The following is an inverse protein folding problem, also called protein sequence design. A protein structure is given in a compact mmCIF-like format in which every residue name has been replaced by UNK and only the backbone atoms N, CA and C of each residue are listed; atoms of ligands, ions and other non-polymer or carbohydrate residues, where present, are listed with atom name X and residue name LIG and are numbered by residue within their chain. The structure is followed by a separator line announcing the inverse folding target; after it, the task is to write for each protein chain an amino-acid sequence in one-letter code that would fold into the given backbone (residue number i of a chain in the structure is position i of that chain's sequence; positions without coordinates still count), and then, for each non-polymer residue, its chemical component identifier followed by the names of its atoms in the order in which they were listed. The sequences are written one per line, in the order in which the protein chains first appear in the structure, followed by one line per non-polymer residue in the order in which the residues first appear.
data_IF_378562100106
#
_entry.id   IF_378562100106
#
_cell.length_a   1.000
_cell.length_b   1.000
_cell.length_c   1.000
_cell.angle_alpha   90.00
_cell.angle_beta   90.00
_cell.angle_gamma   90.00
#
_symmetry.space_group_name_H-M   'P 1'
#
loop_
_entity.id
_entity.type
_entity.pdbx_description
1 polymer ?
#
# COMPACT_ATOMS: atom_id res chain seq x y z
N UNK A 1 -16.31 0.26 -18.52
CA UNK A 1 -15.40 -0.25 -18.60
C UNK A 1 -13.90 0.55 -18.05
N UNK A 2 -13.46 1.25 -18.22
CA UNK A 2 -12.21 1.96 -17.45
C UNK A 2 -12.13 1.86 -16.38
N UNK A 3 -12.95 2.52 -15.36
CA UNK A 3 -13.17 2.38 -14.39
C UNK A 3 -12.97 1.17 -12.92
N UNK A 4 -13.65 -0.08 -13.95
CA UNK A 4 -13.56 -1.40 -13.56
C UNK A 4 -12.23 -2.26 -13.99
N UNK A 5 -11.46 -1.67 -14.69
CA UNK A 5 -9.80 -1.54 -15.24
C UNK A 5 -9.13 -1.37 -13.94
N UNK A 6 -8.95 -0.04 -13.84
CA UNK A 6 -8.73 0.27 -12.97
C UNK A 6 -8.96 0.05 -11.48
N UNK A 7 -9.97 -0.17 -10.95
CA UNK A 7 -10.02 -1.19 -9.58
C UNK A 7 -9.63 -2.24 -10.27
N UNK A 8 -9.70 -3.71 -10.92
CA UNK A 8 -8.78 -4.48 -11.46
C UNK A 8 -7.42 -3.95 -10.69
N UNK A 9 -6.70 -3.56 -12.09
CA UNK A 9 -5.19 -2.90 -11.95
C UNK A 9 -4.89 -2.55 -9.93
N UNK A 10 -5.36 -1.73 -10.03
CA UNK A 10 -5.63 -0.81 -8.06
C UNK A 10 -5.58 -2.80 -7.42
N UNK A 11 -6.55 -3.39 -7.51
CA UNK A 11 -6.45 -4.82 -6.28
C UNK A 11 -5.42 -5.80 -6.54
N UNK A 12 -4.91 -6.12 -7.94
CA UNK A 12 -3.77 -6.69 -8.30
C UNK A 12 -2.06 -6.09 -7.73
N UNK A 13 -1.82 -4.44 -7.98
CA UNK A 13 -1.12 -4.01 -7.68
C UNK A 13 -0.88 -4.20 -6.08
N UNK A 14 -2.09 -3.72 -5.27
CA UNK A 14 -1.94 -4.15 -4.15
C UNK A 14 -2.01 -5.09 -3.46
N UNK A 15 -2.28 -5.99 -3.86
CA UNK A 15 -1.78 -7.35 -3.74
C UNK A 15 -0.47 -7.55 -3.06
N UNK A 16 -0.23 -9.20 -4.26
CA UNK A 16 1.29 -10.08 -3.60
C UNK A 16 2.48 -9.49 -4.28
N UNK A 17 2.13 -8.25 -5.20
CA UNK A 17 3.35 -7.17 -6.08
C UNK A 17 3.41 -6.13 -5.05
N UNK A 18 2.61 -5.76 -4.03
CA UNK A 18 2.93 -4.50 -3.64
C UNK A 18 4.34 -3.93 -3.47
N UNK A 19 5.28 -5.45 -3.20
CA UNK A 19 6.88 -4.91 -2.85
C UNK A 19 7.83 -4.51 -4.13
N UNK A 20 7.43 -4.92 -5.51
CA UNK A 20 7.92 -5.26 -6.41
C UNK A 20 7.35 -3.87 -6.84
N UNK A 21 6.34 -3.61 -7.45
CA UNK A 21 5.70 -2.26 -7.86
C UNK A 21 5.45 -1.08 -7.16
N UNK A 22 6.05 -0.56 -6.16
CA UNK A 22 5.96 0.40 -5.05
C UNK A 22 5.25 1.59 -6.30
N UNK A 23 5.70 2.15 -7.53
CA UNK A 23 5.21 3.29 -8.16
C UNK A 23 4.31 2.46 -9.30
N UNK A 24 3.94 1.85 -9.70
CA UNK A 24 3.38 1.17 -10.99
C UNK A 24 1.71 1.82 -10.29
N UNK A 25 1.38 1.60 -9.22
CA UNK A 25 -0.29 2.57 -8.65
C UNK A 25 0.09 3.78 -8.87
N UNK A 26 0.54 4.47 -8.78
CA UNK A 26 1.07 6.02 -8.46
C UNK A 26 0.80 6.87 -10.32
N UNK A 27 1.93 5.40 -11.18
CA UNK A 27 1.69 6.26 -12.40
C UNK A 27 0.51 5.65 -13.50
N UNK A 28 -0.58 4.70 -12.89
CA UNK A 28 -1.78 4.37 -13.01
C UNK A 28 -3.03 5.34 -12.86
N UNK A 29 -2.90 5.67 -11.63
CA UNK A 29 -3.48 7.00 -10.84
C UNK A 29 -3.57 8.15 -11.78
N UNK A 30 -2.18 8.64 -11.84
CA UNK A 30 -2.02 9.90 -12.87
C UNK A 30 -2.44 9.27 -14.30
N UNK A 31 -2.40 8.21 -15.02
CA UNK A 31 -2.55 8.39 -16.22
C UNK A 31 -5.02 8.21 -16.46
N UNK A 32 -5.05 7.91 -15.17
CA UNK A 32 -6.50 7.94 -15.34
C UNK A 32 -7.34 9.18 -14.83
N UNK A 33 -6.18 9.49 -14.27
CA UNK A 33 -7.21 11.45 -13.83
C UNK A 33 -7.11 12.06 -14.39
N UNK A 34 -6.85 11.95 -15.80
CA UNK A 34 -6.93 12.27 -17.09
C UNK A 34 -8.51 11.96 -17.99
N UNK A 35 -9.48 11.20 -16.96
CA UNK A 35 -10.61 10.38 -17.60
C UNK A 35 -11.79 10.72 -16.58
N UNK A 36 -11.43 11.02 -15.21
CA UNK A 36 -12.09 10.73 -14.25
C UNK A 36 -11.81 11.78 -13.03
N UNK A 37 -12.49 12.55 -12.13
CA UNK A 37 -12.05 13.39 -11.13
C UNK A 37 -11.33 12.75 -9.89
N UNK A 38 -10.34 13.19 -9.79
CA UNK A 38 -9.15 12.63 -8.67
C UNK A 38 -9.78 12.27 -7.33
N UNK A 39 -10.58 12.44 -6.94
CA UNK A 39 -11.48 12.56 -5.60
C UNK A 39 -12.08 10.48 -5.95
N UNK A 40 -12.70 10.67 -7.23
CA UNK A 40 -13.18 8.79 -7.72
C UNK A 40 -12.29 8.40 -7.60
N UNK A 41 -10.92 8.64 -8.12
CA UNK A 41 -9.89 7.61 -8.18
C UNK A 41 -9.60 7.60 -6.79
N UNK A 42 -9.18 8.40 -6.29
CA UNK A 42 -8.66 8.44 -4.68
C UNK A 42 -9.75 7.57 -4.14
N UNK A 43 -11.15 7.50 -4.06
CA UNK A 43 -12.06 6.37 -3.41
C UNK A 43 -12.27 4.99 -4.13
N UNK A 44 -11.83 5.05 -5.44
CA UNK A 44 -11.92 3.51 -5.74
C UNK A 44 -10.85 2.70 -5.76
N UNK A 45 -9.38 3.80 -5.93
CA UNK A 45 -8.45 2.87 -5.65
C UNK A 45 -8.24 2.61 -3.91
N UNK A 46 -8.35 3.29 -3.28
CA UNK A 46 -8.79 3.43 -1.05
C UNK A 46 -9.84 2.25 -1.48
N UNK A 47 -10.98 1.84 -1.88
CA UNK A 47 -12.03 0.75 -1.88
C UNK A 47 -10.92 -0.45 -2.50
N UNK A 48 -10.13 -0.46 -3.02
CA UNK A 48 -9.49 -1.83 -4.03
C UNK A 48 -7.97 -2.08 -3.06
N UNK A 49 -7.58 -1.12 -2.68
CA UNK A 49 -6.36 -0.97 -1.58
C UNK A 49 -7.36 -1.58 -0.60
N UNK A 50 -8.24 -1.63 0.14
CA UNK A 50 -8.57 -2.05 1.02
C UNK A 50 -9.02 -3.44 1.12
N UNK A 51 -9.49 -3.49 0.15
CA UNK A 51 -10.24 -5.04 -0.33
C UNK A 51 -8.78 -5.98 -0.98
N UNK A 52 -8.14 -5.26 -1.38
CA UNK A 52 -6.69 -6.49 -1.05
C UNK A 52 -5.79 -6.74 0.40
N UNK A 53 -5.71 -5.48 1.13
CA UNK A 53 -5.49 -5.22 2.54
C UNK A 53 -6.60 -6.41 3.14
N UNK A 54 -7.65 -6.42 3.01
CA UNK A 54 -8.53 -7.52 3.64
C UNK A 54 -8.03 -9.14 3.05
N UNK A 55 -7.53 -9.14 2.11
CA UNK A 55 -7.11 -10.58 1.86
C UNK A 55 -5.64 -11.07 2.53
N UNK A 56 -4.99 -9.89 2.37
CA UNK A 56 -3.85 -10.22 2.70
C UNK A 56 -3.66 -10.41 4.04
N UNK A 57 -4.74 -9.54 5.06
CA UNK A 57 -4.90 -9.95 6.59
C UNK A 57 -5.44 -11.05 6.82
N UNK A 58 -6.10 -11.52 6.59
CA UNK A 58 -6.61 -13.02 6.38
C UNK A 58 -6.03 -13.87 6.10
N UNK A 59 -5.01 -13.56 5.32
CA UNK A 59 -3.87 -14.71 4.78
C UNK A 59 -2.57 -14.72 5.64
N UNK A 60 -2.35 -13.79 6.48
CA UNK A 60 -1.33 -13.53 7.58
C UNK A 60 -1.98 -14.26 8.95
N UNK A 61 -3.18 -13.51 9.13
CA UNK A 61 -3.83 -14.28 10.41
C UNK A 61 -3.99 -15.68 10.34
N UNK A 62 -4.27 -16.50 9.22
CA UNK A 62 -4.43 -17.78 9.02
C UNK A 62 -2.76 -18.41 9.02
N UNK A 63 -1.68 -17.83 8.32
CA UNK A 63 -0.21 -17.58 8.48
C UNK A 63 -0.15 -17.81 10.46
N UNK A 64 -0.39 -16.84 11.00
CA UNK A 64 0.58 -16.67 12.37
C UNK A 64 -0.53 -17.44 12.97
N UNK A 65 -1.24 -18.26 12.71
CA UNK A 65 -2.45 -19.48 13.57
C UNK A 65 -1.29 -20.43 13.51
N UNK A 66 -0.78 -20.83 12.80
CA UNK A 66 0.28 -22.06 12.63
C UNK A 66 1.30 -21.96 13.89
N UNK A 67 1.19 -23.67 14.87
CA UNK A 67 2.31 -23.80 15.72
C UNK A 67 3.40 -23.50 15.33
N UNK A 68 3.85 -23.67 14.02
CA UNK A 68 5.64 -23.75 13.75
C UNK A 68 6.03 -22.19 13.80
N UNK A 69 4.80 -21.19 13.63
CA UNK A 69 5.47 -19.74 13.88
C UNK A 69 5.62 -19.53 15.10
N UNK A 70 5.11 -20.16 15.87
CA UNK A 70 5.26 -19.89 17.66
C UNK A 70 6.15 -19.10 18.19
N UNK A 71 7.23 -19.88 17.77
CA UNK A 71 8.59 -19.68 18.59
C UNK A 71 9.09 -18.30 18.27
N UNK A 72 8.47 -18.04 16.54
CA UNK A 72 9.01 -16.47 15.94
C UNK A 72 8.09 -15.67 16.87
N UNK A 73 6.98 -15.79 17.05
CA UNK A 73 6.00 -14.74 17.76
C UNK A 73 7.03 -14.50 18.76
N UNK A 74 7.27 -15.29 19.89
CA UNK A 74 8.21 -15.83 21.00
C UNK A 74 9.19 -14.33 21.06
N UNK A 75 9.59 -13.74 20.13
CA UNK A 75 10.85 -13.19 20.46
C UNK A 75 10.57 -12.23 20.67
N UNK A 76 11.35 -11.48 21.47
CA UNK A 76 11.38 -10.24 22.89
C UNK A 76 10.80 -8.69 21.81
N UNK A 77 11.69 -8.70 20.60
CA UNK A 77 11.33 -7.59 19.83
C UNK A 77 9.82 -7.70 19.24
N UNK A 78 9.83 -9.03 18.62
CA UNK A 78 8.43 -9.22 17.77
C UNK A 78 7.03 -8.61 19.05
N UNK A 79 7.29 -9.08 20.49
CA UNK A 79 6.39 -8.85 21.53
C UNK A 79 6.55 -6.98 21.53
N UNK A 80 7.86 -6.69 21.79
CA UNK A 80 7.86 -5.60 21.92
C UNK A 80 6.75 -4.24 21.18
N UNK A 81 7.34 -4.96 19.60
CA UNK A 81 6.49 -4.46 18.67
C UNK A 81 4.90 -4.91 18.77
N UNK A 82 4.79 -5.21 18.98
CA UNK A 82 3.32 -6.28 19.58
C UNK A 82 2.41 -5.05 20.04
N UNK A 83 3.01 -4.96 21.01
CA UNK A 83 2.79 -4.14 22.71
C UNK A 83 3.01 -2.38 22.25
N UNK A 84 3.76 -1.99 21.23
CA UNK A 84 4.23 -0.59 21.01
C UNK A 84 2.64 -0.43 19.68
N UNK A 85 2.59 -1.43 18.82
CA UNK A 85 1.36 -0.85 18.07
C UNK A 85 0.12 -1.52 19.01
N UNK A 86 -0.30 -1.62 19.93
CA UNK A 86 -1.72 -2.19 20.59
C UNK A 86 -1.90 -1.06 20.93
N UNK A 87 -0.95 -0.28 21.59
CA UNK A 87 -1.01 1.30 22.05
C UNK A 87 -2.08 2.31 21.51
N UNK A 88 -1.85 2.03 20.12
CA UNK A 88 -2.72 3.56 19.16
C UNK A 88 -2.53 2.92 18.20
N UNK A 89 -3.55 1.44 17.85
CA UNK A 89 -3.51 1.22 16.58
C UNK A 89 -3.84 1.77 15.47
N UNK A 90 -4.92 2.12 15.43
CA UNK A 90 -5.39 3.12 14.16
C UNK A 90 -4.88 4.17 13.98
N UNK A 91 -4.03 5.06 14.47
CA UNK A 91 -3.15 5.98 14.23
C UNK A 91 -1.90 5.53 13.81
N UNK A 92 -1.47 4.56 14.39
CA UNK A 92 0.08 3.82 13.82
C UNK A 92 -0.14 3.46 12.52
N UNK A 93 -1.30 2.95 11.97
CA UNK A 93 -1.59 2.26 10.71
C UNK A 93 -1.97 3.45 9.83
N UNK A 94 -2.74 4.52 10.06
CA UNK A 94 -2.97 5.66 9.72
C UNK A 94 -1.92 5.97 8.95
N UNK A 95 -1.02 6.78 9.98
CA UNK A 95 0.06 7.23 9.99
C UNK A 95 1.00 6.39 8.61
N UNK A 96 1.38 5.17 9.52
CA UNK A 96 2.36 4.69 8.23
C UNK A 96 1.79 4.33 6.88
N UNK A 97 0.46 4.11 6.73
CA UNK A 97 0.17 4.16 5.00
C UNK A 97 0.02 5.55 4.61
N UNK A 98 -0.02 6.70 5.31
CA UNK A 98 -0.30 8.01 4.64
C UNK A 98 1.53 8.25 4.62
N UNK A 99 2.01 7.72 5.46
CA UNK A 99 3.69 8.13 4.71
C UNK A 99 4.09 7.13 3.80
N UNK A 100 5.28 7.65 3.25
CA UNK A 100 5.98 5.93 2.20
C UNK A 100 6.62 5.34 3.00
N UNK A 101 6.53 4.85 4.19
CA UNK A 101 6.86 3.89 4.90
C UNK A 101 6.05 2.60 4.18
N UNK A 102 6.71 1.50 4.38
CA UNK A 102 6.21 0.23 3.60
C UNK A 102 5.11 0.22 4.86
N UNK A 103 4.19 -0.15 4.09
CA UNK A 103 2.49 -0.79 4.62
C UNK A 103 2.69 -1.44 5.24
N UNK A 104 3.50 -2.85 4.83
CA UNK A 104 3.86 -4.40 5.02
C UNK A 104 4.02 -4.21 6.87
N UNK A 105 4.83 -3.44 7.69
CA UNK A 105 4.94 -3.55 9.35
C UNK A 105 3.37 -3.84 9.70
N UNK A 106 2.68 -2.63 9.22
CA UNK A 106 1.10 -2.88 10.21
C UNK A 106 0.16 -4.09 9.52
N UNK A 107 0.55 -4.33 8.35
CA UNK A 107 0.06 -5.70 7.49
C UNK A 107 0.51 -6.70 8.76
N UNK A 108 1.61 -6.73 9.10
CA UNK A 108 1.78 -8.11 9.65
C UNK A 108 1.47 -7.70 11.24
N UNK A 109 1.69 -6.45 11.74
CA UNK A 109 1.61 -6.43 13.71
C UNK A 109 -0.07 -6.10 13.22
N UNK A 110 -1.16 -5.89 12.83
CA UNK A 110 -2.47 -6.12 13.08
C UNK A 110 -3.02 -7.46 13.61
N UNK A 111 -2.94 -8.30 12.22
CA UNK A 111 -3.10 -9.87 12.87
C UNK A 111 -2.41 -9.98 14.16
N UNK A 112 -0.99 -9.83 14.03
CA UNK A 112 -0.45 -10.46 14.84
C UNK A 112 -1.24 -10.00 16.68
N UNK A 113 -1.11 -8.48 16.63
CA UNK A 113 -1.96 -7.95 17.57
C UNK A 113 -3.86 -8.21 17.92
N UNK A 114 -4.04 -9.08 17.02
CA UNK A 114 -5.33 -9.32 16.81
C UNK A 114 -6.21 -7.94 16.88
N UNK A 115 -5.85 -7.35 16.01
CA UNK A 115 -6.55 -5.69 15.90
C UNK A 115 -8.13 -6.23 14.80
N UNK A 116 -9.18 -5.79 15.23
CA UNK A 116 -10.30 -5.67 14.10
C UNK A 116 -9.81 -5.32 13.22
N UNK A 117 -10.69 -6.19 11.81
CA UNK A 117 -10.29 -6.26 10.72
C UNK A 117 -10.98 -4.79 10.05
N UNK A 118 -12.22 -4.46 10.61
CA UNK A 118 -12.93 -3.63 10.47
C UNK A 118 -12.31 -2.15 11.07
N UNK A 119 -11.82 -1.93 12.03
CA UNK A 119 -11.25 -1.08 12.34
C UNK A 119 -9.88 -1.05 11.33
N UNK A 120 -9.13 -1.59 11.46
CA UNK A 120 -7.82 -2.05 10.54
C UNK A 120 -8.31 -1.18 9.18
N UNK A 121 -9.29 -1.75 9.04
CA UNK A 121 -9.29 -1.11 7.02
C UNK A 121 -10.01 0.06 7.06
N UNK A 122 -10.81 0.44 7.99
CA UNK A 122 -11.10 2.03 8.50
C UNK A 122 -9.58 2.62 8.38
N UNK A 123 -8.79 2.62 9.41
CA UNK A 123 -7.34 2.92 9.59
C UNK A 123 -7.05 2.95 8.00
N UNK A 124 -6.69 2.22 7.21
CA UNK A 124 -6.21 1.81 5.76
C UNK A 124 -7.00 2.79 5.16
N UNK A 125 -7.92 2.82 4.97
CA UNK A 125 -8.76 3.85 3.92
C UNK A 125 -8.69 5.49 4.76
N UNK A 126 -8.43 5.53 5.75
CA UNK A 126 -8.42 6.77 6.28
C UNK A 126 -6.57 7.75 6.42
N UNK A 127 -5.77 6.74 5.95
CA UNK A 127 -4.37 6.84 5.80
C UNK A 127 -4.71 7.30 4.30
N UNK A 128 -5.01 6.14 3.52
CA UNK A 128 -4.58 5.56 2.13
C UNK A 128 -5.54 6.85 1.20
N UNK A 129 -7.07 7.30 1.71
CA UNK A 129 -7.73 8.08 0.34
C UNK A 129 -7.18 9.65 0.48
N UNK A 130 -6.16 10.28 1.78
CA UNK A 130 -6.06 11.55 1.80
C UNK A 130 -4.85 11.42 0.50
N UNK A 131 -3.40 10.92 0.91
CA UNK A 131 -2.61 10.26 0.42
C UNK A 131 -2.59 9.92 -1.33
N UNK A 132 -4.04 9.14 -1.77
CA UNK A 132 -4.65 9.26 -3.23
C UNK A 132 -5.24 10.17 -3.49
N UNK A 133 -5.88 11.14 -2.72
CA UNK A 133 -6.08 12.32 -3.20
C UNK A 133 -5.40 13.54 -3.64
N UNK A 134 -4.50 13.75 -2.88
CA UNK A 134 -3.45 14.68 -2.89
C UNK A 134 -2.58 14.20 -4.19
N UNK A 135 -2.03 13.08 -4.32
CA UNK A 135 -1.35 12.68 -5.44
C UNK A 135 -2.53 12.47 -6.98
N UNK A 136 -3.84 12.20 -7.23
CA UNK A 136 -4.54 12.53 -8.14
C UNK A 136 -4.98 14.24 -8.71
N UNK A 137 -4.84 14.63 -7.33
CA UNK A 137 -4.95 15.77 -7.36
C UNK A 137 -4.16 16.52 -8.04
N UNK A 138 -2.96 16.47 -7.49
CA UNK A 138 -1.83 17.01 -7.93
C UNK A 138 -1.83 16.63 -9.74
N UNK A 139 -2.34 15.52 -10.03
CA UNK A 139 -2.25 14.82 -11.96
C UNK A 139 -3.15 15.84 -12.14
N UNK A 140 -4.47 16.47 -11.99
CA UNK A 140 -5.61 17.37 -11.87
C UNK A 140 -4.94 19.04 -12.53
N UNK A 141 -4.18 19.12 -11.71
CA UNK A 141 -3.38 20.41 -11.45
C UNK A 141 -2.35 20.54 -12.27
N UNK A 142 -1.63 19.48 -12.55
CA UNK A 142 -0.41 19.57 -13.52
C UNK A 142 -0.59 18.22 -14.58
N UNK A 143 -1.00 18.89 -15.88
CA UNK A 143 -1.53 18.72 -17.33
C UNK A 143 0.14 18.11 -17.76
N UNK A 144 0.36 16.67 -16.67
CA UNK A 144 1.56 16.15 -17.45
C UNK A 144 1.38 15.49 -18.57
N UNK A 145 2.59 15.99 -19.40
CA UNK A 145 2.50 14.69 -20.94
C UNK A 145 2.72 13.78 -20.66
N UNK A 146 2.43 12.85 -21.56
CA UNK A 146 2.45 11.36 -21.31
C UNK A 146 3.61 10.83 -21.51
N UNK A 147 4.57 11.36 -22.15
CA UNK A 147 6.13 11.05 -21.80
C UNK A 147 7.11 11.45 -20.92
N UNK A 148 6.47 12.61 -20.21
CA UNK A 148 7.20 12.62 -18.76
C UNK A 148 6.93 11.36 -18.07
N UNK A 149 5.51 10.89 -17.85
CA UNK A 149 5.12 9.72 -17.17
C UNK A 149 5.99 8.32 -18.05
N UNK A 150 6.23 8.19 -18.76
CA UNK A 150 6.95 7.34 -19.78
C UNK A 150 8.37 7.33 -19.42
N UNK A 151 9.24 8.35 -19.54
CA UNK A 151 10.75 8.94 -19.18
C UNK A 151 10.81 8.51 -17.40
N UNK A 152 9.76 9.48 -16.94
CA UNK A 152 9.93 9.37 -15.30
C UNK A 152 10.08 7.54 -14.79
N UNK A 153 9.07 7.03 -15.31
CA UNK A 153 8.99 5.36 -14.70
C UNK A 153 10.25 4.80 -15.62
N UNK A 154 10.49 4.57 -16.79
CA UNK A 154 11.82 4.27 -17.32
C UNK A 154 13.10 4.81 -16.56
N UNK A 155 12.92 5.79 -16.55
CA UNK A 155 14.02 5.96 -15.65
C UNK A 155 14.41 5.60 -13.95
N UNK A 156 13.18 6.14 -13.76
CA UNK A 156 13.54 4.83 -11.94
C UNK A 156 13.22 3.81 -11.87
N UNK A 157 12.75 2.89 -13.12
CA UNK A 157 13.15 1.23 -12.98
C UNK A 157 14.51 1.35 -13.69
N UNK A 158 15.30 1.97 -14.54
CA UNK A 158 16.95 1.98 -14.79
C UNK A 158 17.34 2.20 -13.72
N UNK A 159 17.31 2.90 -12.74
CA UNK A 159 17.79 3.37 -11.55
C UNK A 159 17.80 2.41 -10.61
N UNK A 160 16.61 1.59 -10.64
CA UNK A 160 16.63 0.76 -9.62
C UNK A 160 17.39 -0.48 -9.90
N UNK A 161 17.18 -0.48 -11.33
CA UNK A 161 17.89 -2.36 -12.56
C UNK A 161 19.81 -1.55 -12.11
N UNK A 162 20.23 -0.54 -12.11
CA UNK A 162 21.41 0.25 -12.59
C UNK A 162 21.99 -0.10 -10.78
N UNK A 163 21.24 0.21 -9.89
CA UNK A 163 21.43 0.22 -8.25
C UNK A 163 21.61 -1.58 -7.83
N UNK A 164 21.15 -2.16 -8.50
CA UNK A 164 20.67 -3.60 -8.15
C UNK A 164 22.23 -4.20 -8.98
N UNK A 165 22.78 -3.75 -10.38
CA UNK A 165 23.99 -4.59 -10.66
C UNK A 165 24.81 -3.40 -10.75
N UNK A 166 24.97 -2.57 -9.67
CA UNK A 166 26.33 -2.07 -8.73
C UNK A 166 26.13 -2.93 -7.52
N UNK A 167 27.13 -4.16 -7.17
CA UNK A 167 27.50 -4.68 -6.08
C UNK A 167 27.95 -3.52 -5.26
N UNK A 168 27.73 -2.88 -4.01
CA UNK A 168 28.49 -1.83 -2.98
C UNK A 168 29.92 -2.82 -2.90
N UNK A 169 30.94 -1.87 -3.24
CA UNK A 169 32.29 -2.06 -3.22
C UNK A 169 32.58 -1.90 -1.26
#
# INVERSE_FOLDING_TARGET
MKLVAFFLLALFVHGPLSPLLPTAFEATLLYYARFYPGWVLALVGTAAASLAEAVNYRLIDWVAEQPKLSAWKAGKAVRWSIDAFSRAPFWTTAIVIFSPIPDSAVRILAPLSRYPLSKFLAAVAFGRFPRLLLIAGFGVLVHMPTWVLLVGTVALVGLTVVRRLLPAE
#
